data_IF_118646763898
#
_entry.id   IF_118646763898
#
_cell.length_a   1.000
_cell.length_b   1.000
_cell.length_c   1.000
_cell.angle_alpha   90.00
_cell.angle_beta   90.00
_cell.angle_gamma   90.00
#
_symmetry.space_group_name_H-M   'P 1'
#
loop_
_entity.id
_entity.type
_entity.pdbx_description
1 polymer ?
#
# COMPACT_ATOMS: atom_id res chain seq x y z
N UNK A 1 44.09 -47.90 -19.85
CA UNK A 1 43.85 -48.57 -20.79
C UNK A 1 42.91 -49.69 -20.84
N UNK A 2 42.28 -50.01 -22.28
CA UNK A 2 40.57 -50.38 -22.31
C UNK A 2 39.62 -49.98 -21.88
N UNK A 3 38.98 -49.71 -23.29
CA UNK A 3 38.56 -50.05 -24.29
C UNK A 3 37.77 -50.96 -24.26
N UNK A 4 36.35 -51.07 -25.11
CA UNK A 4 35.61 -51.68 -25.81
C UNK A 4 33.77 -51.16 -25.61
N UNK A 5 34.02 -50.46 -26.88
CA UNK A 5 33.00 -50.54 -27.82
C UNK A 5 31.61 -51.15 -27.48
N UNK A 6 30.60 -50.82 -28.07
CA UNK A 6 29.59 -49.58 -29.25
C UNK A 6 28.51 -49.75 -29.35
N UNK A 7 28.05 -48.93 -30.01
CA UNK A 7 25.65 -48.90 -29.83
C UNK A 7 25.46 -47.99 -30.27
N UNK A 8 25.77 -47.70 -32.27
CA UNK A 8 24.85 -46.81 -32.99
C UNK A 8 23.55 -47.49 -32.74
N UNK A 9 22.34 -46.13 -32.64
CA UNK A 9 21.04 -46.36 -33.10
C UNK A 9 20.57 -44.92 -33.67
N UNK A 10 20.73 -45.03 -34.43
CA UNK A 10 19.47 -43.40 -35.05
C UNK A 10 18.14 -43.39 -35.80
N UNK A 11 17.38 -43.24 -35.49
CA UNK A 11 15.83 -43.60 -35.94
C UNK A 11 14.96 -42.18 -35.27
N UNK A 12 13.81 -41.63 -35.99
CA UNK A 12 13.89 -41.33 -36.92
C UNK A 12 13.13 -39.92 -37.76
N UNK A 13 12.75 -39.16 -38.16
CA UNK A 13 12.23 -38.02 -39.16
C UNK A 13 10.46 -38.86 -39.50
N UNK A 14 10.12 -38.12 -37.91
CA UNK A 14 8.27 -37.78 -38.98
C UNK A 14 8.15 -36.35 -38.63
N UNK A 15 7.90 -35.47 -39.51
CA UNK A 15 7.45 -34.10 -39.46
C UNK A 15 6.21 -34.38 -39.88
N UNK A 16 4.64 -33.93 -39.22
CA UNK A 16 3.57 -34.22 -39.20
C UNK A 16 2.98 -32.76 -39.64
N UNK A 17 2.91 -32.09 -40.47
CA UNK A 17 2.09 -31.57 -41.11
C UNK A 17 1.10 -31.41 -41.16
N UNK A 18 0.12 -30.56 -40.26
CA UNK A 18 -0.97 -30.26 -39.60
C UNK A 18 -1.76 -28.94 -39.85
N UNK A 19 -2.23 -28.87 -41.36
CA UNK A 19 -3.21 -27.70 -41.75
C UNK A 19 -4.10 -27.92 -41.92
N UNK A 20 -4.81 -27.11 -40.64
CA UNK A 20 -6.62 -26.81 -40.41
C UNK A 20 -6.90 -25.55 -40.18
N UNK A 21 -7.85 -24.66 -40.51
CA UNK A 21 -8.87 -24.03 -39.55
C UNK A 21 -8.82 -22.57 -39.53
N UNK A 22 -8.68 -21.69 -40.73
CA UNK A 22 -8.55 -20.08 -40.91
C UNK A 22 -9.85 -20.18 -41.06
N UNK A 23 -10.99 -19.93 -39.96
CA UNK A 23 -12.05 -19.61 -39.51
C UNK A 23 -12.37 -18.13 -38.71
N UNK A 24 -12.27 -17.52 -40.01
CA UNK A 24 -12.71 -15.87 -39.18
C UNK A 24 -14.59 -15.79 -39.25
N UNK A 25 -14.48 -15.55 -38.08
CA UNK A 25 -15.96 -15.40 -37.32
C UNK A 25 -16.33 -13.73 -37.78
N UNK A 26 -17.49 -13.43 -38.37
CA UNK A 26 -17.39 -12.29 -38.85
C UNK A 26 -18.01 -10.93 -37.30
N UNK A 27 -17.04 -9.77 -37.67
CA UNK A 27 -18.09 -8.42 -36.67
C UNK A 27 -19.40 -8.51 -37.25
N UNK A 28 -20.01 -8.18 -35.93
CA UNK A 28 -21.29 -7.65 -35.73
C UNK A 28 -21.30 -6.39 -35.42
N UNK A 29 -21.51 -5.68 -35.73
CA UNK A 29 -21.39 -3.82 -35.09
C UNK A 29 -22.94 -3.86 -34.22
N UNK A 30 -22.80 -4.36 -33.12
CA UNK A 30 -23.77 -3.54 -31.59
C UNK A 30 -23.51 -2.19 -31.69
N UNK A 31 -24.99 -1.38 -31.57
CA UNK A 31 -23.95 -0.21 -31.51
C UNK A 31 -23.91 0.49 -29.98
N UNK A 32 -22.82 1.69 -29.87
CA UNK A 32 -23.18 2.22 -28.74
C UNK A 32 -23.82 2.79 -28.12
N UNK A 33 -24.43 2.47 -26.61
CA UNK A 33 -25.33 3.22 -25.95
C UNK A 33 -24.64 3.78 -24.80
N UNK A 34 -25.33 4.99 -25.03
CA UNK A 34 -24.51 6.11 -23.79
C UNK A 34 -24.11 6.05 -22.58
N UNK A 35 -23.21 6.49 -21.97
CA UNK A 35 -23.56 6.90 -20.51
C UNK A 35 -23.94 7.34 -20.15
N UNK A 36 -24.33 6.63 -18.90
CA UNK A 36 -25.72 7.24 -17.85
C UNK A 36 -24.83 8.18 -16.58
N UNK A 37 -24.22 9.29 -17.52
CA UNK A 37 -24.35 10.50 -16.75
C UNK A 37 -25.30 10.91 -16.19
N UNK A 38 -25.48 10.30 -14.81
CA UNK A 38 -26.20 11.29 -13.72
C UNK A 38 -26.65 10.42 -11.90
N UNK A 39 -25.87 11.35 -11.58
CA UNK A 39 -25.93 10.90 -10.26
C UNK A 39 -27.77 10.87 -9.88
N UNK A 40 -28.32 9.43 -9.96
CA UNK A 40 -30.01 9.35 -9.73
C UNK A 40 -30.40 8.22 -10.06
N UNK A 41 -29.25 6.83 -10.56
CA UNK A 41 -29.87 6.02 -10.38
C UNK A 41 -29.68 4.65 -9.70
N UNK A 42 -29.49 5.31 -8.42
CA UNK A 42 -28.84 3.58 -7.84
C UNK A 42 -29.81 3.92 -6.33
N UNK A 43 -30.55 4.91 -6.01
CA UNK A 43 -31.69 4.94 -4.85
C UNK A 43 -32.92 3.83 -4.28
N UNK A 44 -33.21 3.27 -5.76
CA UNK A 44 -34.12 2.10 -6.20
C UNK A 44 -33.65 0.82 -5.77
N UNK A 45 -32.62 0.41 -5.11
CA UNK A 45 -32.14 -0.71 -5.05
C UNK A 45 -32.01 -1.36 -3.59
N UNK A 46 -31.89 0.12 -2.77
CA UNK A 46 -31.52 0.42 -1.15
C UNK A 46 -32.73 1.00 -0.36
N UNK A 47 -33.48 0.78 0.03
CA UNK A 47 -35.03 1.67 0.55
C UNK A 47 -34.58 2.46 1.94
N UNK A 48 -33.99 3.76 1.48
CA UNK A 48 -33.89 4.62 2.26
C UNK A 48 -34.37 5.99 1.90
N UNK A 49 -35.56 6.29 2.40
CA UNK A 49 -36.02 7.64 2.39
C UNK A 49 -35.32 8.62 2.24
N UNK A 50 -35.39 9.43 1.56
CA UNK A 50 -34.49 10.82 1.46
C UNK A 50 -35.45 11.87 1.73
N UNK A 51 -35.72 12.73 2.61
CA UNK A 51 -36.49 14.30 3.24
C UNK A 51 -35.84 15.25 3.57
N UNK A 52 -34.95 15.80 2.98
CA UNK A 52 -34.78 17.61 2.98
C UNK A 52 -34.53 17.78 4.29
N UNK A 53 -33.69 18.60 4.52
CA UNK A 53 -33.74 19.73 5.39
C UNK A 53 -32.86 20.81 4.81
N UNK A 54 -33.42 21.80 4.24
CA UNK A 54 -31.80 23.22 3.75
C UNK A 54 -32.80 24.38 4.28
N UNK A 55 -31.68 24.92 4.96
CA UNK A 55 -31.90 26.87 5.02
C UNK A 55 -32.08 27.17 6.30
N UNK A 56 -31.62 27.92 6.90
CA UNK A 56 -31.69 28.27 8.51
C UNK A 56 -32.77 29.43 8.50
N UNK A 57 -32.91 29.16 9.94
CA UNK A 57 -34.08 30.58 10.33
C UNK A 57 -33.90 30.60 12.41
N UNK A 58 -33.77 31.83 12.20
CA UNK A 58 -33.39 32.53 13.63
C UNK A 58 -34.36 32.28 14.33
N UNK A 59 -34.74 32.26 15.22
CA UNK A 59 -35.99 32.79 16.23
C UNK A 59 -35.49 32.09 17.57
N UNK A 60 -36.03 32.95 19.07
CA UNK A 60 -35.27 32.96 20.24
C UNK A 60 -36.95 32.36 21.16
N UNK A 61 -36.75 32.39 22.58
CA UNK A 61 -38.18 32.04 23.36
C UNK A 61 -38.45 30.76 23.79
N UNK A 62 -38.93 30.65 24.71
CA UNK A 62 -38.71 30.51 26.11
C UNK A 62 -39.46 29.62 27.22
N UNK A 63 -39.10 29.76 28.61
CA UNK A 63 -39.74 29.03 29.48
C UNK A 63 -40.33 28.33 30.31
N UNK A 64 -40.01 27.13 30.60
CA UNK A 64 -40.53 26.97 32.00
C UNK A 64 -39.48 25.83 32.97
N UNK A 65 -39.20 26.48 34.30
CA UNK A 65 -39.95 26.98 35.36
C UNK A 65 -40.72 25.27 36.39
N UNK A 66 -39.61 24.95 37.48
CA UNK A 66 -39.68 24.39 38.43
C UNK A 66 -39.30 24.70 39.65
N UNK A 67 -39.68 24.74 40.59
CA UNK A 67 -39.31 25.58 41.94
C UNK A 67 -38.82 24.83 43.03
N UNK A 68 -38.38 23.77 43.85
CA UNK A 68 -38.42 23.54 45.17
C UNK A 68 -37.37 23.95 46.14
N UNK A 69 -37.76 24.61 47.33
CA UNK A 69 -36.79 25.71 48.56
C UNK A 69 -37.01 24.31 49.72
N UNK A 70 -35.52 24.22 50.45
CA UNK A 70 -35.81 24.04 51.91
C UNK A 70 -34.43 24.46 52.06
N UNK A 71 -34.01 24.79 53.38
CA UNK A 71 -32.70 25.66 53.88
C UNK A 71 -32.63 23.80 55.04
N UNK A 72 -30.74 23.57 55.07
CA UNK A 72 -30.34 24.33 55.97
C UNK A 72 -28.52 23.83 56.31
N UNK A 73 -27.94 23.52 56.67
CA UNK A 73 -26.48 25.09 57.41
C UNK A 73 -25.78 25.07 57.61
N UNK A 74 -24.79 26.14 58.10
CA UNK A 74 -23.56 26.62 57.94
C UNK A 74 -22.49 25.33 58.34
N UNK A 75 -20.89 24.92 57.72
CA UNK A 75 -19.90 25.45 58.23
C UNK A 75 -18.55 25.73 57.34
N UNK A 76 -18.14 26.26 57.67
CA UNK A 76 -16.81 27.20 56.74
C UNK A 76 -15.93 26.06 56.38
N UNK A 77 -15.27 25.88 55.43
CA UNK A 77 -13.81 25.56 55.27
C UNK A 77 -13.10 25.86 54.40
N UNK A 78 -11.61 26.22 54.35
CA UNK A 78 -10.95 27.27 52.89
C UNK A 78 -11.24 26.12 51.71
N UNK A 79 -11.75 27.39 50.27
CA UNK A 79 -11.51 26.92 49.40
C UNK A 79 -10.24 26.07 48.62
N UNK A 80 -9.93 24.47 49.02
CA UNK A 80 -8.97 23.98 47.98
C UNK A 80 -9.25 24.53 46.58
N UNK A 81 -8.00 24.74 46.02
CA UNK A 81 -7.73 25.08 44.34
C UNK A 81 -8.24 23.96 43.75
N UNK A 82 -9.22 22.54 43.63
CA UNK A 82 -9.42 22.15 42.26
C UNK A 82 -9.58 22.76 40.95
N UNK A 83 -7.93 22.26 40.56
CA UNK A 83 -7.67 22.68 38.77
C UNK A 83 -8.47 21.77 38.40
N UNK A 84 -9.29 21.95 37.18
CA UNK A 84 -10.04 21.43 36.57
C UNK A 84 -8.71 20.00 36.06
N UNK A 85 -9.29 18.58 35.82
CA UNK A 85 -8.80 17.37 35.53
C UNK A 85 -8.30 18.09 34.01
N UNK A 86 -6.99 17.99 34.07
CA UNK A 86 -5.98 18.35 32.99
C UNK A 86 -6.34 16.89 32.35
N UNK A 87 -6.93 16.58 31.70
CA UNK A 87 -7.45 15.60 30.50
C UNK A 87 -6.42 15.25 29.80
N UNK A 88 -5.51 14.64 30.49
CA UNK A 88 -3.97 14.13 29.04
C UNK A 88 -4.90 12.88 28.27
N UNK A 89 -5.00 13.47 27.02
CA UNK A 89 -5.89 12.90 26.02
C UNK A 89 -4.44 11.83 25.55
N UNK A 90 -4.71 10.83 26.20
CA UNK A 90 -3.58 9.33 26.01
C UNK A 90 -3.80 9.49 24.02
N UNK A 91 -2.96 10.82 23.91
CA UNK A 91 -2.85 10.00 22.30
C UNK A 91 -1.74 9.04 22.40
N UNK A 92 -2.56 7.80 21.73
CA UNK A 92 -2.33 6.24 21.86
C UNK A 92 -1.28 6.79 20.72
N UNK A 93 0.02 6.05 21.49
CA UNK A 93 1.22 5.71 21.06
C UNK A 93 1.24 4.56 20.20
N UNK A 94 0.41 4.43 18.83
CA UNK A 94 0.41 3.58 17.93
C UNK A 94 1.84 3.41 17.96
N UNK A 95 2.49 2.09 18.42
CA UNK A 95 4.00 1.91 18.41
C UNK A 95 4.22 1.90 16.79
N UNK A 96 5.43 2.56 16.53
CA UNK A 96 6.01 2.39 15.00
C UNK A 96 7.09 1.43 15.04
N UNK A 97 6.25 0.02 14.87
CA UNK A 97 6.64 -0.70 14.22
C UNK A 97 7.51 -1.06 12.87
N UNK A 98 7.66 0.30 12.15
CA UNK A 98 8.26 0.21 11.07
C UNK A 98 10.28 0.47 11.03
N UNK A 99 9.99 0.72 12.21
CA UNK A 99 12.07 0.79 12.45
C UNK A 99 12.40 -0.51 12.99
N UNK A 100 11.61 -1.80 13.39
CA UNK A 100 11.93 -3.00 13.39
C UNK A 100 12.09 -4.08 12.47
N UNK A 101 13.66 -4.93 12.47
CA UNK A 101 13.70 -5.34 11.46
C UNK A 101 13.12 -6.76 11.50
N UNK A 102 12.53 -8.01 10.81
CA UNK A 102 12.77 -9.07 10.54
C UNK A 102 13.15 -9.43 9.68
N UNK A 103 13.96 -10.72 9.92
CA UNK A 103 14.94 -11.41 8.87
C UNK A 103 14.23 -12.15 7.88
N UNK A 104 14.58 -12.54 6.63
CA UNK A 104 14.12 -13.55 6.19
C UNK A 104 13.97 -15.14 6.23
N UNK A 105 13.43 -15.89 6.45
CA UNK A 105 13.62 -17.53 7.29
C UNK A 105 14.43 -18.20 6.63
N UNK A 106 15.27 -19.19 7.23
CA UNK A 106 16.09 -19.84 6.42
C UNK A 106 15.04 -20.91 5.69
N UNK A 107 15.63 -21.27 4.54
CA UNK A 107 15.38 -21.72 3.20
C UNK A 107 14.24 -21.58 2.28
N UNK A 108 14.19 -19.72 2.63
CA UNK A 108 13.10 -19.15 2.19
C UNK A 108 13.93 -18.52 0.76
N UNK A 109 13.45 -18.72 -0.64
CA UNK A 109 14.31 -17.71 -1.72
C UNK A 109 14.48 -16.41 -1.03
N UNK A 110 15.58 -15.97 -1.27
CA UNK A 110 15.97 -14.05 -1.16
C UNK A 110 14.79 -13.09 -2.04
N UNK A 111 13.88 -11.96 -1.29
CA UNK A 111 13.50 -11.32 -2.04
C UNK A 111 14.41 -10.30 -2.59
N UNK A 112 14.21 -9.26 -3.40
CA UNK A 112 14.76 -8.85 -4.70
C UNK A 112 13.91 -7.32 -4.99
N UNK A 113 14.56 -6.31 -4.86
CA UNK A 113 14.18 -5.06 -5.20
C UNK A 113 14.62 -4.10 -5.68
N UNK A 114 14.25 -3.58 -7.26
CA UNK A 114 14.97 -1.86 -7.22
C UNK A 114 13.51 -1.66 -7.53
N UNK A 115 13.69 0.11 -8.10
CA UNK A 115 13.06 0.97 -8.84
C UNK A 115 13.51 1.99 -10.01
N UNK A 116 12.66 2.01 -10.79
CA UNK A 116 12.36 3.16 -11.45
C UNK A 116 11.52 4.32 -11.20
N UNK A 117 11.69 5.60 -11.44
CA UNK A 117 10.69 6.14 -11.58
C UNK A 117 10.71 7.28 -12.89
N UNK A 118 9.88 7.81 -13.55
CA UNK A 118 9.46 8.17 -14.43
C UNK A 118 8.95 9.56 -14.43
N UNK A 119 9.04 10.37 -15.08
CA UNK A 119 7.78 11.85 -15.29
C UNK A 119 6.37 11.01 -15.89
N UNK A 120 5.26 11.36 -15.34
CA UNK A 120 4.59 11.24 -15.68
C UNK A 120 3.53 12.36 -16.83
N UNK A 121 3.41 11.92 -17.92
CA UNK A 121 2.84 13.08 -18.96
C UNK A 121 1.69 13.80 -18.74
N UNK A 122 0.65 13.32 -17.78
CA UNK A 122 -0.24 14.73 -17.03
C UNK A 122 0.07 15.32 -15.79
N UNK A 123 0.44 14.79 -15.01
CA UNK A 123 1.11 15.23 -13.71
C UNK A 123 1.93 14.21 -12.70
N UNK A 124 3.10 15.06 -12.37
CA UNK A 124 3.56 14.18 -11.17
C UNK A 124 4.54 13.47 -12.16
N UNK A 125 4.64 12.22 -11.34
CA UNK A 125 5.82 10.93 -11.32
C UNK A 125 5.34 9.75 -11.56
N UNK A 126 5.51 8.95 -12.26
CA UNK A 126 5.41 7.06 -12.14
C UNK A 126 6.35 6.43 -12.03
N UNK A 127 6.14 5.73 -10.59
CA UNK A 127 7.13 5.27 -10.05
C UNK A 127 7.12 3.17 -9.86
N UNK A 128 8.14 2.73 -10.53
CA UNK A 128 8.18 1.35 -10.74
C UNK A 128 8.38 0.49 -9.94
N UNK A 129 7.75 -0.46 -9.26
CA UNK A 129 8.69 -1.45 -8.40
C UNK A 129 9.20 -2.64 -9.21
N UNK A 130 10.33 -3.16 -9.52
CA UNK A 130 11.02 -3.98 -9.99
C UNK A 130 11.39 -5.11 -8.48
N UNK A 131 10.03 -6.20 -8.08
CA UNK A 131 10.18 -6.81 -7.15
C UNK A 131 10.17 -8.66 -7.65
N UNK A 132 11.51 -9.33 -7.02
CA UNK A 132 11.36 -10.68 -7.07
C UNK A 132 11.71 -11.28 -6.02
N UNK A 133 10.74 -12.89 -6.21
CA UNK A 133 10.92 -13.64 -4.67
C UNK A 133 10.18 -13.39 -3.98
N UNK A 134 9.22 -12.40 -3.79
CA UNK A 134 8.30 -11.97 -3.03
C UNK A 134 6.42 -11.50 -3.42
N UNK A 135 6.07 -11.87 -2.55
CA UNK A 135 4.39 -11.72 -2.31
C UNK A 135 3.81 -10.03 -1.90
N UNK A 136 3.81 -9.44 -2.89
CA UNK A 136 3.28 -8.11 -2.66
C UNK A 136 1.78 -8.03 -2.46
N UNK A 137 0.92 -7.91 -1.30
CA UNK A 137 -0.30 -8.44 -0.55
C UNK A 137 -1.21 -7.05 0.74
N UNK A 138 -2.13 -7.33 0.39
CA UNK A 138 -2.97 -6.22 1.37
C UNK A 138 -2.64 -7.13 2.79
N UNK A 139 -2.52 -6.89 4.21
CA UNK A 139 -2.76 -7.68 4.99
C UNK A 139 -4.11 -8.16 5.03
N UNK A 140 -3.99 -9.58 5.84
CA UNK A 140 -5.41 -10.29 6.06
C UNK A 140 -6.02 -10.09 6.95
N UNK A 141 -7.75 -9.61 5.94
CA UNK A 141 -8.83 -9.23 7.20
C UNK A 141 -8.83 -10.34 8.65
N UNK A 142 -9.46 -9.65 9.63
CA UNK A 142 -9.80 -10.10 10.96
C UNK A 142 -8.74 -10.35 11.69
N UNK A 143 -7.03 -10.64 11.22
CA UNK A 143 -5.81 -10.45 12.27
C UNK A 143 -5.42 -9.88 13.30
N UNK A 144 -5.12 -10.22 14.40
CA UNK A 144 -4.80 -9.75 15.14
C UNK A 144 -3.21 -9.04 15.11
N UNK A 145 -2.96 -7.78 15.54
CA UNK A 145 -1.70 -7.96 14.89
C UNK A 145 -0.50 -8.20 15.68
N UNK A 146 -0.36 -9.08 16.95
CA UNK A 146 0.82 -10.29 16.89
C UNK A 146 1.11 -11.50 15.96
N UNK A 147 -0.31 -11.58 15.35
CA UNK A 147 -0.18 -12.64 14.16
C UNK A 147 0.32 -11.89 12.63
N UNK A 148 0.27 -10.83 12.75
CA UNK A 148 1.20 -10.41 11.36
C UNK A 148 2.52 -9.95 12.09
N UNK A 149 3.22 -10.10 13.18
CA UNK A 149 4.63 -9.40 12.88
C UNK A 149 5.57 -10.85 12.71
N UNK A 150 4.76 -12.64 13.02
CA UNK A 150 5.30 -13.44 12.32
C UNK A 150 5.48 -13.60 10.93
N UNK A 151 6.84 -14.15 10.19
CA UNK A 151 6.89 -14.62 8.71
C UNK A 151 5.65 -14.60 8.02
N UNK A 152 4.30 -14.14 7.19
CA UNK A 152 3.77 -14.88 6.05
C UNK A 152 4.73 -15.92 4.88
N UNK A 153 4.52 -16.90 4.56
CA UNK A 153 4.85 -17.51 3.28
C UNK A 153 4.23 -18.34 2.84
N UNK A 154 3.65 -17.88 1.42
CA UNK A 154 2.68 -18.54 0.09
C UNK A 154 3.38 -20.08 0.00
N UNK A 155 2.30 -20.64 0.55
CA UNK A 155 2.69 -22.67 0.13
C UNK A 155 2.84 -23.21 -1.08
N UNK A 156 2.81 -22.00 -2.39
CA UNK A 156 2.87 -22.29 -3.83
C UNK A 156 4.01 -22.10 -4.26
N UNK A 157 4.52 -20.62 -3.75
CA UNK A 157 5.47 -20.22 -4.07
C UNK A 157 6.92 -19.93 -3.21
N UNK A 158 6.39 -20.22 -2.10
CA UNK A 158 7.80 -20.27 -1.02
C UNK A 158 8.07 -19.35 -0.50
N UNK A 159 7.80 -17.79 -1.46
CA UNK A 159 7.79 -16.57 -1.34
C UNK A 159 7.35 -16.34 -0.06
N UNK A 160 7.77 -14.84 0.97
CA UNK A 160 7.44 -14.09 1.73
C UNK A 160 6.37 -13.16 1.31
N UNK A 161 5.49 -13.06 2.42
CA UNK A 161 4.28 -12.26 2.06
C UNK A 161 4.79 -10.70 2.89
N UNK A 162 4.21 -9.61 2.02
CA UNK A 162 3.89 -7.91 3.06
C UNK A 162 3.62 -7.56 1.85
N UNK A 163 4.16 -5.99 2.27
CA UNK A 163 3.89 -4.84 1.36
C UNK A 163 4.96 -3.79 1.32
N UNK A 164 5.22 -3.20 0.68
CA UNK A 164 6.05 -1.72 0.50
C UNK A 164 5.30 -0.54 0.96
N UNK A 165 6.52 -0.02 1.84
CA UNK A 165 6.67 0.80 2.01
C UNK A 165 6.96 2.44 0.97
N UNK A 166 6.56 3.56 0.79
CA UNK A 166 7.15 4.63 0.07
C UNK A 166 7.55 5.42 1.11
N UNK A 167 8.77 6.67 1.26
CA UNK A 167 9.10 7.35 1.71
C UNK A 167 10.08 8.18 1.22
N UNK A 168 9.55 9.37 0.84
CA UNK A 168 10.12 10.53 0.32
C UNK A 168 10.62 11.59 0.86
N UNK A 169 11.72 12.30 0.84
CA UNK A 169 12.77 13.20 1.76
C UNK A 169 12.82 12.60 3.12
N UNK A 170 12.35 11.39 4.16
CA UNK A 170 12.35 11.12 5.13
C UNK A 170 11.00 10.50 5.58
N UNK A 171 10.07 11.13 4.50
CA UNK A 171 8.57 11.42 5.12
C UNK A 171 7.61 10.20 4.35
N UNK A 172 7.12 9.35 5.74
CA UNK A 172 6.18 8.33 5.22
C UNK A 172 4.87 8.55 4.17
N UNK A 173 4.95 7.96 2.87
CA UNK A 173 4.27 8.83 1.98
C UNK A 173 2.56 7.53 2.11
N UNK A 174 3.18 6.41 1.54
CA UNK A 174 2.48 5.40 1.91
C UNK A 174 2.79 4.09 2.11
N UNK A 175 1.88 3.16 2.44
CA UNK A 175 1.61 1.66 1.98
C UNK A 175 1.37 1.17 0.21
N UNK A 176 2.04 0.51 -0.18
CA UNK A 176 2.39 -0.25 -1.58
C UNK A 176 1.90 -1.36 -1.87
N UNK A 177 0.64 -1.84 -2.52
CA UNK A 177 0.31 -3.04 -2.88
C UNK A 177 0.32 -3.54 -4.63
N UNK A 178 1.33 -2.76 -5.14
CA UNK A 178 0.72 -3.07 -6.81
C UNK A 178 2.51 -2.09 -7.33
N UNK A 179 3.13 -2.49 -8.30
CA UNK A 179 4.42 -2.29 -8.72
C UNK A 179 4.32 -1.03 -9.00
N UNK A 180 3.17 -0.78 -9.85
CA UNK A 180 3.14 0.60 -10.48
C UNK A 180 2.57 2.02 -9.90
N UNK A 181 2.66 2.63 -9.47
CA UNK A 181 2.55 3.98 -8.52
C UNK A 181 2.45 5.43 -9.24
N UNK A 182 1.56 5.97 -8.90
CA UNK A 182 1.30 7.59 -9.55
C UNK A 182 1.56 8.11 -8.13
N UNK A 183 2.76 9.01 -8.62
CA UNK A 183 3.23 10.24 -7.28
C UNK A 183 2.55 11.44 -7.30
N UNK A 184 1.99 12.50 -6.95
CA UNK A 184 1.70 13.72 -6.81
C UNK A 184 2.93 14.65 -7.10
N UNK A 185 3.20 15.35 -8.22
CA UNK A 185 4.21 16.32 -8.13
C UNK A 185 4.46 17.38 -6.69
N UNK A 186 3.18 17.69 -6.12
CA UNK A 186 3.26 18.20 -4.40
C UNK A 186 4.16 17.17 -3.34
N UNK A 187 4.11 16.05 -3.73
CA UNK A 187 5.07 15.16 -2.51
C UNK A 187 6.44 15.74 -2.78
N UNK A 188 7.09 16.30 -4.20
CA UNK A 188 8.01 16.52 -4.57
C UNK A 188 9.02 17.78 -4.05
N UNK A 189 9.82 18.20 -3.51
CA UNK A 189 10.94 19.71 -3.70
C UNK A 189 11.37 20.28 -4.99
N UNK A 190 11.42 21.14 -5.43
CA UNK A 190 12.63 21.82 -6.45
C UNK A 190 13.47 21.12 -6.04
N UNK A 191 14.26 20.55 -7.27
CA UNK A 191 15.62 20.14 -7.15
C UNK A 191 15.57 18.63 -6.79
N UNK A 192 16.68 18.61 -5.86
CA UNK A 192 17.18 17.20 -5.09
C UNK A 192 15.99 16.74 -4.13
N UNK A 193 15.72 15.14 -4.21
CA UNK A 193 14.46 14.66 -3.39
C UNK A 193 15.79 13.25 -3.34
N UNK A 194 14.97 12.97 -2.23
CA UNK A 194 15.21 11.47 -1.86
C UNK A 194 13.84 10.66 -1.73
N UNK A 195 13.82 9.55 -2.91
CA UNK A 195 12.79 8.58 -2.22
C UNK A 195 13.69 7.51 -1.60
N UNK A 196 13.06 6.37 -0.76
CA UNK A 196 13.03 5.41 -0.11
C UNK A 196 12.22 4.18 -0.67
N UNK A 197 12.19 2.89 -0.68
CA UNK A 197 11.05 1.72 -0.59
C UNK A 197 11.88 1.17 -0.12
N UNK A 198 11.12 0.22 0.83
CA UNK A 198 11.56 -0.79 1.49
C UNK A 198 10.56 -2.12 1.58
N UNK A 199 11.15 -3.23 1.87
CA UNK A 199 9.47 -4.16 1.56
C UNK A 199 9.00 -4.48 3.19
N UNK A 200 7.90 -4.58 3.18
CA UNK A 200 7.73 -4.81 5.05
C UNK A 200 6.53 -6.06 4.98
N UNK A 201 7.11 -7.01 6.32
CA UNK A 201 6.22 -7.84 6.31
C UNK A 201 4.49 -6.84 6.98
N UNK A 202 3.39 -7.99 7.10
CA UNK A 202 1.98 -7.24 7.25
C UNK A 202 2.19 -6.44 8.75
N UNK A 203 2.68 -6.20 9.77
CA UNK A 203 3.04 -5.85 11.01
C UNK A 203 3.79 -4.64 10.80
N UNK A 204 4.52 -3.86 9.43
CA UNK A 204 5.84 -2.95 9.22
C UNK A 204 6.99 -3.04 8.92
N UNK A 205 7.09 -4.27 9.97
CA UNK A 205 8.33 -4.59 10.22
C UNK A 205 9.12 -4.75 8.52
N UNK A 206 10.36 -3.93 8.54
CA UNK A 206 11.38 -4.23 7.35
C UNK A 206 11.93 -5.63 6.90
N UNK A 207 12.16 -5.88 5.93
CA UNK A 207 12.64 -7.36 5.66
C UNK A 207 14.18 -6.81 5.28
N UNK A 208 14.72 -8.01 6.53
CA UNK A 208 16.32 -8.44 6.12
C UNK A 208 16.88 -9.09 5.98
N UNK A 209 18.14 -9.36 4.41
CA UNK A 209 18.34 -10.81 4.42
C UNK A 209 20.45 -10.44 4.93
N UNK A 210 20.70 -11.77 5.17
CA UNK A 210 22.42 -11.65 5.58
C UNK A 210 22.29 -10.18 6.48
N UNK A 211 21.87 -9.86 7.42
CA UNK A 211 21.86 -8.44 8.17
C UNK A 211 21.49 -7.18 7.57
N UNK A 212 21.10 -7.10 6.21
CA UNK A 212 20.80 -6.22 5.12
C UNK A 212 19.82 -5.65 5.00
N UNK A 213 19.29 -4.70 5.58
CA UNK A 213 17.73 -4.25 4.84
C UNK A 213 17.37 -4.17 3.48
N UNK A 214 16.20 -4.79 3.23
CA UNK A 214 15.53 -5.03 1.41
C UNK A 214 15.16 -3.51 1.58
N UNK A 215 16.10 -2.72 0.82
CA UNK A 215 15.75 -1.44 0.17
C UNK A 215 16.22 -0.71 -1.03
N UNK A 216 15.37 0.04 -1.52
CA UNK A 216 15.98 0.56 -3.35
C UNK A 216 15.51 2.23 -3.01
N UNK A 217 16.91 2.97 -3.13
CA UNK A 217 17.16 4.46 -2.85
C UNK A 217 17.19 5.15 -4.05
N UNK A 218 16.33 5.74 -4.77
CA UNK A 218 17.01 6.70 -5.59
C UNK A 218 16.60 8.21 -5.60
N UNK A 219 17.69 9.11 -5.53
CA UNK A 219 18.23 10.56 -5.31
C UNK A 219 17.61 11.28 -7.19
N UNK A 220 16.63 12.08 -6.90
CA UNK A 220 15.71 12.47 -8.21
C UNK A 220 15.87 14.10 -7.67
N UNK A 221 16.15 14.81 -8.70
CA UNK A 221 16.21 16.09 -9.27
C UNK A 221 15.27 16.35 -10.29
N UNK A 222 14.42 16.31 -9.73
CA UNK A 222 13.25 17.52 -10.32
C UNK A 222 13.49 18.82 -10.90
N UNK A 223 14.34 19.29 -11.31
CA UNK A 223 15.00 20.71 -12.16
C UNK A 223 15.64 20.41 -13.29
N UNK A 224 16.01 18.27 -13.76
CA UNK A 224 16.58 18.16 -14.91
C UNK A 224 16.03 17.25 -15.93
N UNK A 225 16.49 17.00 -16.47
CA UNK A 225 16.16 16.44 -17.96
C UNK A 225 16.57 14.69 -17.03
N UNK A 226 17.43 14.25 -16.95
CA UNK A 226 17.83 13.49 -16.09
C UNK A 226 17.83 12.97 -15.01
N UNK A 227 15.83 12.71 -14.65
CA UNK A 227 15.27 12.68 -13.73
C UNK A 227 16.15 11.89 -12.14
N UNK A 228 16.40 10.83 -12.13
CA UNK A 228 16.72 9.48 -11.25
C UNK A 228 18.33 10.25 -11.34
N UNK A 229 19.41 10.65 -10.93
CA UNK A 229 20.84 11.18 -10.65
C UNK A 229 21.53 9.90 -10.23
N UNK A 230 20.97 9.40 -9.31
CA UNK A 230 21.71 8.24 -8.44
C UNK A 230 20.52 7.02 -7.83
N UNK A 231 20.65 5.65 -7.95
CA UNK A 231 19.97 4.98 -7.50
C UNK A 231 21.23 3.69 -6.61
N UNK A 232 20.64 3.79 -5.57
CA UNK A 232 20.95 2.31 -4.38
C UNK A 232 20.08 1.27 -4.16
N UNK A 233 20.26 0.30 -4.81
CA UNK A 233 19.56 -0.95 -4.37
C UNK A 233 20.88 -2.02 -3.33
N UNK A 234 20.05 -2.09 -1.99
CA UNK A 234 20.56 -3.20 -1.33
C UNK A 234 20.30 -4.84 -2.14
N UNK A 235 21.71 -5.63 -1.93
CA UNK A 235 21.81 -6.98 -2.35
C UNK A 235 20.75 -7.57 -1.85
N UNK A 236 20.09 -8.15 -2.59
CA UNK A 236 20.52 -8.68 -3.76
C UNK A 236 19.06 -7.51 -4.39
N UNK A 237 19.77 -6.84 -5.21
CA UNK A 237 18.98 -6.12 -6.79
C UNK A 237 18.91 -7.08 -7.64
N UNK A 238 17.50 -6.77 -8.55
CA UNK A 238 17.14 -7.46 -10.04
C UNK A 238 18.10 -6.60 -10.40
N UNK A 239 18.61 -7.18 -11.56
CA UNK A 239 19.24 -6.66 -12.42
C UNK A 239 18.59 -6.88 -13.75
N UNK A 240 18.36 -5.27 -14.43
CA UNK A 240 17.76 -5.39 -15.52
C UNK A 240 18.83 -4.97 -16.78
#
# INVERSE_FOLDING_TARGET
MNIITRGNRALAILALTGLFGLSALSAQNAKAEPEPDSIEAISTALGIDVADNMCGGSRKSTTATAKMLSMATLAQTKPNRIDPASTVSQKSTAMDHSHIPVAVPEGVPSPRLSATLTRDVMSGYNLRLHIDQYEMTAPPIAVAMENLMAPRINASTGFIQGHAHLYINGEKIQRVYGNSIHIPATQFREGMNQLNITINNHAHMFWTYEDKEIISSLFVNTGTSKLVTYRFDSFPAVIE
#
